data_IF_232870056530
#
_entry.id   IF_232870056530
#
_cell.length_a   1.000
_cell.length_b   1.000
_cell.length_c   1.000
_cell.angle_alpha   90.00
_cell.angle_beta   90.00
_cell.angle_gamma   90.00
#
_symmetry.space_group_name_H-M   'P 1'
#
loop_
_entity.id
_entity.type
_entity.pdbx_description
1 polymer ?
#
# COMPACT_ATOMS: atom_id res chain seq x y z
N UNK A 1 17.29 -4.92 20.51
CA UNK A 1 17.05 -4.66 18.90
C UNK A 1 17.08 -3.13 19.68
N UNK A 2 18.38 -2.35 18.80
CA UNK A 2 18.26 -0.81 18.93
C UNK A 2 17.59 -0.14 17.76
N UNK A 3 16.26 0.33 18.19
CA UNK A 3 15.56 0.90 17.23
C UNK A 3 16.06 2.30 16.74
N UNK A 4 15.61 2.62 15.54
CA UNK A 4 16.87 4.55 14.75
C UNK A 4 15.55 5.03 15.00
N UNK A 5 14.59 4.63 15.76
CA UNK A 5 13.67 6.14 15.93
C UNK A 5 13.51 5.47 17.64
N UNK A 6 13.75 6.80 18.37
CA UNK A 6 13.50 6.78 19.40
C UNK A 6 12.14 6.77 19.83
N UNK A 7 11.49 5.92 20.78
CA UNK A 7 10.42 4.76 21.23
C UNK A 7 9.76 5.94 21.66
N UNK A 8 10.57 7.03 22.19
CA UNK A 8 8.72 7.94 22.41
C UNK A 8 9.98 9.49 22.31
N UNK A 9 8.86 9.81 20.89
CA UNK A 9 9.41 11.35 20.94
C UNK A 9 8.67 12.29 22.01
N UNK A 10 9.49 13.54 21.99
CA UNK A 10 9.11 14.64 22.92
C UNK A 10 8.03 15.16 22.55
N UNK A 11 6.99 15.93 23.14
CA UNK A 11 5.67 16.34 22.41
C UNK A 11 5.81 17.83 21.75
N UNK A 12 7.24 18.52 21.97
CA UNK A 12 8.31 19.76 21.09
C UNK A 12 8.57 18.93 19.89
N UNK A 13 9.29 17.53 20.00
CA UNK A 13 9.64 16.74 18.76
C UNK A 13 8.61 16.47 17.66
N UNK A 14 7.61 16.23 18.49
CA UNK A 14 6.17 15.55 17.60
C UNK A 14 5.49 16.97 17.18
N UNK A 15 5.33 18.21 18.02
CA UNK A 15 4.93 19.66 17.35
C UNK A 15 6.53 19.75 15.94
N UNK A 16 7.59 19.69 15.95
CA UNK A 16 8.17 19.96 14.75
C UNK A 16 8.27 19.07 13.53
N UNK A 17 8.37 17.27 14.01
CA UNK A 17 7.55 16.84 12.78
C UNK A 17 6.28 16.85 11.94
N UNK A 18 5.53 17.65 12.70
CA UNK A 18 3.75 18.25 12.08
C UNK A 18 4.19 19.59 11.43
N UNK A 19 5.19 20.21 12.35
CA UNK A 19 4.72 21.53 11.42
C UNK A 19 6.23 21.07 9.50
N UNK A 20 6.47 20.32 10.09
CA UNK A 20 7.78 19.82 9.00
C UNK A 20 6.82 19.12 7.69
N UNK A 21 6.44 17.94 8.49
CA UNK A 21 5.31 17.05 7.13
C UNK A 21 4.11 18.54 6.92
N UNK A 22 3.20 19.24 7.82
CA UNK A 22 2.72 20.50 6.84
C UNK A 22 3.08 21.41 5.97
N UNK A 23 4.42 21.61 6.31
CA UNK A 23 5.27 22.06 5.20
C UNK A 23 5.24 21.80 4.26
N UNK A 24 5.66 20.22 4.20
CA UNK A 24 5.69 19.63 2.47
C UNK A 24 4.38 18.98 1.92
N UNK A 25 3.59 18.92 3.01
CA UNK A 25 2.05 18.41 2.07
C UNK A 25 1.76 19.97 1.61
N UNK A 26 1.85 21.31 2.18
CA UNK A 26 1.71 22.85 1.67
C UNK A 26 2.12 22.62 0.09
N UNK A 27 3.80 22.40 0.69
CA UNK A 27 4.99 22.10 -1.17
C UNK A 27 3.98 21.85 -2.19
N UNK A 28 3.72 20.56 -1.54
CA UNK A 28 2.77 19.83 -2.92
C UNK A 28 1.49 19.79 -3.21
N UNK A 29 1.00 20.43 -2.14
CA UNK A 29 -0.17 21.02 -2.89
C UNK A 29 -0.92 22.65 -3.75
N UNK A 30 0.28 23.74 -3.42
CA UNK A 30 0.79 24.44 -4.02
C UNK A 30 0.64 24.46 -5.45
N UNK A 31 -0.27 25.01 -6.18
CA UNK A 31 -0.18 25.21 -7.76
C UNK A 31 0.45 26.64 -8.38
N UNK A 32 0.40 27.49 -8.08
CA UNK A 32 0.77 28.71 -8.21
C UNK A 32 2.08 29.63 -8.20
N UNK A 33 2.72 29.43 -7.06
CA UNK A 33 4.19 29.69 -6.59
C UNK A 33 5.11 28.45 -7.44
N UNK A 34 6.05 29.33 -7.49
CA UNK A 34 7.84 28.11 -8.40
C UNK A 34 8.19 27.41 -6.95
N UNK A 35 8.09 26.35 -7.26
CA UNK A 35 8.85 25.09 -6.46
C UNK A 35 10.06 25.48 -6.18
N UNK A 36 11.21 25.55 -6.68
CA UNK A 36 12.35 26.41 -6.15
C UNK A 36 11.90 27.42 -4.91
N UNK A 37 11.15 28.43 -5.50
CA UNK A 37 11.41 29.72 -3.97
C UNK A 37 10.49 28.74 -2.92
N UNK A 38 9.87 27.94 -2.64
CA UNK A 38 9.60 27.11 -1.42
C UNK A 38 10.59 26.66 -0.98
N UNK A 39 10.89 26.22 -1.49
CA UNK A 39 12.03 25.17 -1.17
C UNK A 39 13.52 26.20 -0.71
N UNK A 40 13.77 26.92 -1.37
CA UNK A 40 14.76 28.45 -1.42
C UNK A 40 14.13 29.25 -0.07
N UNK A 41 13.15 29.45 0.31
CA UNK A 41 12.69 30.22 1.55
C UNK A 41 12.03 29.41 2.73
N UNK A 42 12.21 28.00 2.22
CA UNK A 42 12.32 26.49 3.55
C UNK A 42 13.25 27.14 4.07
N UNK A 43 14.30 26.62 3.17
CA UNK A 43 15.79 27.28 4.30
C UNK A 43 16.28 28.33 4.57
N UNK A 44 14.91 29.64 4.55
CA UNK A 44 15.72 30.56 4.89
C UNK A 44 16.72 31.65 4.37
N UNK A 45 16.64 30.97 2.98
CA UNK A 45 17.01 31.64 1.69
C UNK A 45 16.52 33.00 1.38
N UNK A 46 16.58 33.82 0.26
CA UNK A 46 15.40 34.76 -0.30
C UNK A 46 15.95 34.47 -1.96
N UNK A 47 15.01 34.17 -2.02
CA UNK A 47 14.84 34.04 -3.46
C UNK A 47 14.19 35.50 -4.68
N UNK A 48 13.61 36.08 -3.78
CA UNK A 48 13.47 37.41 -4.73
C UNK A 48 11.56 36.99 -5.37
N UNK A 49 11.55 37.60 -6.30
CA UNK A 49 10.67 37.70 -7.41
C UNK A 49 10.98 36.66 -8.68
N UNK A 50 11.82 35.75 -8.26
CA UNK A 50 12.66 35.40 -9.53
C UNK A 50 11.87 34.38 -9.84
N UNK A 51 11.96 33.29 -10.47
CA UNK A 51 11.22 32.22 -11.40
C UNK A 51 12.52 31.37 -11.56
N UNK A 52 12.66 29.60 -11.47
CA UNK A 52 13.38 28.90 -11.90
C UNK A 52 12.99 28.33 -13.29
N UNK A 53 12.18 28.71 -13.89
CA UNK A 53 12.07 28.16 -15.40
C UNK A 53 11.87 26.97 -15.42
N UNK A 54 12.27 26.40 -14.59
CA UNK A 54 12.74 24.71 -14.75
C UNK A 54 11.11 23.86 -14.32
N UNK A 55 10.70 24.86 -13.43
CA UNK A 55 9.50 23.85 -12.10
C UNK A 55 8.34 23.28 -13.49
N UNK A 56 7.21 22.45 -12.94
CA UNK A 56 5.88 22.36 -13.25
C UNK A 56 5.08 23.88 -13.09
N UNK A 57 4.80 24.21 -12.33
CA UNK A 57 4.50 25.94 -12.29
C UNK A 57 5.12 26.82 -13.34
N UNK A 58 6.10 26.56 -13.65
CA UNK A 58 7.16 27.80 -13.80
C UNK A 58 6.76 27.46 -15.64
N UNK A 59 6.89 25.91 -16.13
CA UNK A 59 6.86 25.81 -16.99
C UNK A 59 5.30 26.03 -17.58
N UNK A 60 4.09 24.98 -16.93
CA UNK A 60 3.39 24.99 -17.14
C UNK A 60 2.06 26.74 -17.10
N UNK A 61 2.58 27.14 -16.33
CA UNK A 61 1.93 28.44 -15.46
C UNK A 61 0.94 28.19 -14.59
N UNK A 62 0.26 28.57 -13.70
CA UNK A 62 -0.41 28.51 -12.50
C UNK A 62 -1.85 28.45 -13.37
N UNK A 63 -2.61 27.45 -12.55
CA UNK A 63 -4.17 27.26 -13.09
C UNK A 63 -5.12 28.86 -13.29
N UNK A 64 -6.04 28.39 -13.61
CA UNK A 64 -6.91 29.46 -14.03
C UNK A 64 -7.55 30.02 -12.26
N UNK A 65 -7.42 31.33 -12.14
CA UNK A 65 -7.95 31.74 -10.79
C UNK A 65 -9.55 31.61 -10.37
N UNK A 66 -9.90 31.11 -9.86
CA UNK A 66 -11.54 30.66 -9.44
C UNK A 66 -11.80 32.31 -8.35
N UNK A 67 -13.14 32.58 -8.70
CA UNK A 67 -13.86 33.59 -7.50
C UNK A 67 -14.48 32.44 -6.78
N UNK A 68 -14.32 31.90 -5.29
CA UNK A 68 -14.58 30.81 -4.62
C UNK A 68 -15.42 31.36 -4.01
N UNK A 69 -16.20 33.09 -3.82
CA UNK A 69 -16.72 33.60 -2.24
C UNK A 69 -17.74 33.01 -2.05
N UNK A 70 -18.80 32.63 -3.02
CA UNK A 70 -19.49 31.93 -2.66
C UNK A 70 -19.58 30.43 -1.46
N UNK A 71 -18.72 29.61 -2.09
CA UNK A 71 -18.19 28.83 -1.49
C UNK A 71 -17.32 29.14 0.07
N UNK A 72 -16.30 29.74 0.08
CA UNK A 72 -15.92 30.19 1.33
C UNK A 72 -16.90 30.65 2.14
N UNK A 73 -17.87 31.92 1.65
CA UNK A 73 -19.19 32.25 2.68
C UNK A 73 -20.03 31.25 3.36
N UNK A 74 -20.65 29.95 2.49
CA UNK A 74 -21.17 29.24 2.78
C UNK A 74 -20.49 28.04 4.43
N UNK A 75 -19.49 27.79 3.73
CA UNK A 75 -18.68 27.40 4.82
C UNK A 75 -18.08 27.96 5.58
N UNK A 76 -17.79 29.46 5.66
CA UNK A 76 -17.71 30.05 7.07
C UNK A 76 -18.93 30.72 7.47
N UNK A 77 -20.45 30.87 6.98
CA UNK A 77 -21.41 30.50 7.44
C UNK A 77 -21.63 29.66 8.82
N UNK A 78 -21.65 28.25 8.06
CA UNK A 78 -22.04 27.02 8.67
C UNK A 78 -20.73 26.96 9.68
N UNK A 79 -19.89 27.54 9.95
CA UNK A 79 -19.12 27.32 10.88
C UNK A 79 -19.54 28.21 12.02
N UNK A 80 -19.32 29.50 11.58
CA UNK A 80 -20.07 30.84 12.65
C UNK A 80 -21.09 30.15 13.19
N UNK A 81 -22.35 30.17 12.67
CA UNK A 81 -23.60 29.59 13.05
C UNK A 81 -23.13 28.42 14.38
N UNK A 82 -22.64 27.31 13.73
CA UNK A 82 -22.73 26.55 15.06
C UNK A 82 -21.74 27.01 16.08
N UNK A 83 -20.92 27.99 16.21
CA UNK A 83 -19.91 28.68 17.17
C UNK A 83 -20.78 29.68 18.19
N UNK A 84 -21.66 30.59 17.08
CA UNK A 84 -22.94 31.39 18.02
C UNK A 84 -23.84 30.59 19.07
N UNK A 85 -24.23 29.33 18.55
CA UNK A 85 -24.94 28.38 19.04
C UNK A 85 -24.59 27.47 20.08
N UNK A 86 -23.15 27.57 20.42
CA UNK A 86 -22.43 27.22 21.38
C UNK A 86 -22.24 28.16 22.50
N UNK A 87 -22.05 29.42 22.08
CA UNK A 87 -22.05 30.41 23.42
C UNK A 87 -23.17 31.38 23.93
N UNK A 88 -24.28 30.85 23.29
CA UNK A 88 -25.44 30.88 23.43
C UNK A 88 -26.01 30.16 24.81
N UNK A 89 -25.66 28.98 25.14
CA UNK A 89 -25.68 27.78 25.95
C UNK A 89 -24.95 28.18 27.79
N UNK A 90 -23.61 28.81 27.33
CA UNK A 90 -22.74 29.09 28.58
C UNK A 90 -23.11 30.26 29.79
N UNK A 91 -24.54 30.88 29.29
CA UNK A 91 -25.13 32.09 30.32
C UNK A 91 -26.41 31.92 30.59
N UNK A 92 -27.13 31.00 30.26
CA UNK A 92 -28.03 30.05 31.08
C UNK A 92 -28.67 29.42 32.33
N UNK A 93 -28.52 29.76 33.49
CA UNK A 93 -28.82 29.43 34.54
C UNK A 93 -30.51 28.98 34.62
N UNK A 94 -31.61 28.40 33.81
CA UNK A 94 -32.58 28.36 33.99
C UNK A 94 -32.61 26.61 33.68
N UNK A 95 -33.65 25.74 34.59
CA UNK A 95 -33.94 24.31 34.45
C UNK A 95 -34.59 24.23 33.84
N UNK A 96 -34.49 23.52 32.50
CA UNK A 96 -35.33 23.46 31.77
C UNK A 96 -34.87 22.32 30.77
N UNK A 97 -35.10 21.01 31.11
CA UNK A 97 -35.41 19.84 30.12
C UNK A 97 -34.47 19.27 28.73
N UNK A 98 -33.00 20.30 28.45
CA UNK A 98 -32.59 19.80 27.37
C UNK A 98 -31.66 18.50 27.61
N UNK A 99 -32.46 18.06 27.18
CA UNK A 99 -31.44 16.21 27.29
C UNK A 99 -29.79 16.30 27.14
N UNK A 100 -28.91 15.40 28.24
CA UNK A 100 -27.93 15.14 27.99
C UNK A 100 -26.92 14.88 26.53
N UNK A 101 -28.25 14.48 26.01
CA UNK A 101 -27.20 13.78 24.26
C UNK A 101 -27.71 15.24 23.40
N UNK A 102 -27.87 16.15 23.71
CA UNK A 102 -27.96 17.46 22.76
C UNK A 102 -26.75 18.67 23.33
N UNK A 103 -26.68 18.78 25.01
CA UNK A 103 -25.21 19.34 25.32
C UNK A 103 -24.04 18.42 25.42
N UNK A 104 -24.21 16.99 24.87
CA UNK A 104 -22.72 16.02 24.56
C UNK A 104 -22.58 16.49 23.07
N UNK A 105 -23.42 16.73 22.36
CA UNK A 105 -23.55 16.84 20.56
C UNK A 105 -22.73 18.58 20.64
N UNK A 106 -22.79 19.22 21.37
CA UNK A 106 -21.79 20.64 21.57
C UNK A 106 -20.59 20.82 21.98
N UNK A 107 -20.49 19.66 22.75
CA UNK A 107 -18.93 19.31 23.51
C UNK A 107 -17.79 19.15 22.27
N UNK A 108 -18.81 18.02 21.33
CA UNK A 108 -17.76 17.43 20.40
C UNK A 108 -17.96 18.60 19.11
N UNK A 109 -16.52 19.36 18.73
CA UNK A 109 -16.30 20.02 18.02
C UNK A 109 -16.29 19.19 16.73
N UNK A 110 -17.33 19.96 15.96
CA UNK A 110 -17.69 19.27 14.43
C UNK A 110 -16.31 19.17 13.33
N UNK A 111 -16.31 17.72 12.62
CA UNK A 111 -14.98 17.85 11.81
C UNK A 111 -15.61 18.92 10.57
N UNK A 112 -14.48 18.44 9.66
CA UNK A 112 -14.92 19.68 8.35
C UNK A 112 -15.76 18.76 7.30
N UNK A 113 -16.02 17.41 7.62
CA UNK A 113 -16.85 16.60 6.91
C UNK A 113 -18.46 17.09 7.51
N UNK A 114 -18.55 17.17 8.83
CA UNK A 114 -19.92 17.69 9.41
C UNK A 114 -20.16 18.46 8.91
N UNK A 115 -19.43 19.92 8.43
CA UNK A 115 -19.75 20.99 7.62
C UNK A 115 -20.61 20.91 6.39
N UNK A 116 -19.85 20.28 5.79
CA UNK A 116 -19.87 19.98 4.40
C UNK A 116 -20.96 19.02 4.28
N UNK A 117 -21.38 18.30 4.62
CA UNK A 117 -23.00 17.13 5.02
C UNK A 117 -23.96 18.16 5.16
N UNK A 118 -23.86 19.36 6.22
CA UNK A 118 -24.94 20.19 6.38
C UNK A 118 -24.85 21.15 5.11
N UNK A 119 -23.96 21.63 4.69
CA UNK A 119 -24.32 22.48 3.14
C UNK A 119 -24.65 22.11 1.81
N UNK A 120 -24.66 20.24 2.00
CA UNK A 120 -24.80 19.65 1.03
C UNK A 120 -26.85 19.66 1.39
N UNK A 121 -27.06 19.23 2.37
CA UNK A 121 -28.28 19.07 2.75
C UNK A 121 -28.91 20.58 2.33
N UNK A 122 -28.65 21.99 2.55
CA UNK A 122 -29.28 23.17 2.21
C UNK A 122 -28.97 23.76 1.01
N UNK A 123 -28.02 23.41 0.30
CA UNK A 123 -27.43 23.86 -0.95
C UNK A 123 -27.57 22.75 -1.79
N UNK A 124 -28.63 23.09 -2.90
CA UNK A 124 -28.57 22.35 -4.22
C UNK A 124 -27.90 22.38 -5.01
N UNK A 125 -26.91 23.63 -5.13
CA UNK A 125 -25.98 23.40 -6.08
C UNK A 125 -24.44 22.68 -5.84
N UNK A 126 -24.38 22.37 -4.19
CA UNK A 126 -23.10 22.00 -3.70
C UNK A 126 -22.89 20.21 -3.29
N UNK A 127 -24.33 19.78 -3.85
CA UNK A 127 -24.84 18.06 -3.44
C UNK A 127 -23.53 17.44 -3.88
N UNK A 128 -23.39 17.76 -5.00
CA UNK A 128 -21.97 16.88 -6.01
C UNK A 128 -20.53 17.41 -5.85
N UNK A 129 -20.30 18.47 -5.43
CA UNK A 129 -19.14 18.74 -5.05
C UNK A 129 -17.96 17.85 -3.83
N UNK A 130 -16.98 17.58 -4.13
CA UNK A 130 -16.16 16.47 -3.49
C UNK A 130 -15.62 17.48 -2.29
N UNK A 131 -15.79 16.18 -1.21
CA UNK A 131 -15.49 16.56 0.23
C UNK A 131 -13.16 16.86 -0.09
N UNK A 132 -12.66 16.37 -1.43
CA UNK A 132 -11.72 17.46 -1.41
C UNK A 132 -11.53 18.78 -2.11
N UNK A 133 -12.44 19.04 -2.33
CA UNK A 133 -12.47 20.22 -2.59
C UNK A 133 -12.81 21.51 -1.42
N UNK A 134 -13.75 21.25 -0.83
CA UNK A 134 -13.99 21.75 0.66
C UNK A 134 -12.79 21.69 1.83
N UNK A 135 -11.91 20.49 1.68
CA UNK A 135 -10.86 20.34 1.97
C UNK A 135 -9.31 21.28 1.40
N UNK A 136 -9.47 21.27 0.22
CA UNK A 136 -8.57 22.37 0.08
C UNK A 136 -9.12 24.12 0.06
N UNK A 137 -10.23 24.41 0.10
CA UNK A 137 -11.06 25.31 0.47
C UNK A 137 -10.61 25.79 1.98
N UNK A 138 -10.96 24.83 2.64
CA UNK A 138 -10.72 25.18 4.32
C UNK A 138 -8.92 25.32 4.32
N UNK A 139 -8.16 24.72 3.42
CA UNK A 139 -6.40 24.93 3.75
C UNK A 139 -5.89 26.48 3.42
N UNK A 140 -7.03 26.98 2.13
CA UNK A 140 -6.59 27.80 1.45
C UNK A 140 -7.31 28.88 3.31
N UNK A 141 -8.44 28.76 3.80
CA UNK A 141 -9.03 29.97 4.60
C UNK A 141 -8.61 29.78 5.66
N UNK A 142 -8.02 28.87 6.06
CA UNK A 142 -6.85 28.88 6.98
C UNK A 142 -5.36 29.64 6.59
N UNK A 143 -5.26 29.14 5.55
CA UNK A 143 -3.87 30.48 5.20
C UNK A 143 -3.61 31.85 5.36
N UNK A 144 -5.19 32.03 4.99
CA UNK A 144 -5.43 33.40 4.60
C UNK A 144 -6.25 34.00 5.98
N UNK A 145 -5.88 33.27 7.14
CA UNK A 145 -6.16 33.37 8.69
C UNK A 145 -7.65 33.20 8.79
N UNK A 146 -9.02 33.08 8.22
CA UNK A 146 -10.04 33.46 8.24
C UNK A 146 -11.15 32.12 9.26
N UNK A 147 -9.63 30.85 9.53
CA UNK A 147 -9.97 29.85 10.27
C UNK A 147 -8.51 29.18 11.07
N UNK A 148 -9.17 28.74 11.74
CA UNK A 148 -8.25 28.14 12.66
C UNK A 148 -8.87 26.50 13.22
N UNK A 149 -7.35 25.72 13.13
CA UNK A 149 -7.92 24.24 14.09
C UNK A 149 -7.93 24.70 15.71
N UNK A 150 -9.56 23.98 15.60
CA UNK A 150 -9.90 23.83 16.87
C UNK A 150 -9.92 23.25 18.16
N UNK A 151 -8.79 21.58 18.18
CA UNK A 151 -8.70 20.80 18.68
C UNK A 151 -7.68 21.24 18.87
N UNK A 152 -6.65 22.20 19.32
CA UNK A 152 -5.50 22.69 20.22
C UNK A 152 -4.37 21.65 19.76
N UNK A 153 -4.68 20.40 18.74
CA UNK A 153 -3.73 19.94 18.18
C UNK A 153 -3.34 20.18 16.87
N UNK A 154 -2.11 19.44 16.19
CA UNK A 154 -0.87 20.45 15.29
C UNK A 154 -1.39 18.80 14.14
N UNK A 155 -2.57 19.49 13.59
CA UNK A 155 -2.79 18.42 12.31
C UNK A 155 -2.05 19.04 11.21
N UNK A 156 -1.88 18.00 10.00
CA UNK A 156 -1.45 18.63 8.99
C UNK A 156 -2.52 19.12 7.96
N UNK A 157 -3.48 18.85 7.90
CA UNK A 157 -4.99 19.50 7.39
C UNK A 157 -6.19 19.98 8.55
N UNK A 158 -7.00 20.80 8.34
CA UNK A 158 -7.48 21.25 9.78
C UNK A 158 -8.86 20.20 9.45
N UNK A 159 -8.90 19.70 10.55
CA UNK A 159 -9.71 18.59 11.02
C UNK A 159 -11.01 19.47 11.55
N UNK A 160 -11.14 20.12 12.06
CA UNK A 160 -11.90 20.79 13.52
C UNK A 160 -12.00 22.50 13.05
N UNK A 161 -12.76 22.72 11.78
CA UNK A 161 -12.57 24.32 11.66
C UNK A 161 -13.08 24.96 12.52
N UNK A 162 -12.43 25.99 13.21
CA UNK A 162 -12.60 26.94 14.40
C UNK A 162 -12.69 28.69 13.66
N UNK A 163 -14.04 29.41 13.87
CA UNK A 163 -13.66 30.82 13.24
C UNK A 163 -12.71 31.34 14.00
N UNK A 164 -12.40 32.24 13.40
CA UNK A 164 -10.91 33.21 14.04
C UNK A 164 -11.82 34.87 13.67
N UNK A 165 -11.59 36.09 14.53
CA UNK A 165 -11.89 37.26 14.41
C UNK A 165 -12.09 37.95 12.70
N UNK A 166 -11.07 37.38 11.81
CA UNK A 166 -11.09 38.05 10.47
C UNK A 166 -12.00 37.62 9.94
N UNK A 167 -12.43 35.99 10.30
CA UNK A 167 -13.05 35.10 9.44
C UNK A 167 -14.83 35.76 9.44
N UNK A 168 -15.06 36.15 10.86
CA UNK A 168 -16.27 36.76 11.44
C UNK A 168 -16.24 37.92 10.39
N UNK A 169 -15.04 38.61 10.42
CA UNK A 169 -15.03 40.38 9.94
C UNK A 169 -15.57 39.23 8.15
N UNK A 170 -14.75 38.78 7.79
CA UNK A 170 -15.01 38.47 6.21
C UNK A 170 -16.72 38.17 6.27
N UNK A 171 -17.41 37.73 7.21
CA UNK A 171 -19.11 37.48 6.72
C UNK A 171 -19.70 38.94 6.99
N UNK A 172 -19.04 39.63 7.89
CA UNK A 172 -19.73 41.16 7.59
C UNK A 172 -19.55 41.98 6.97
N UNK A 173 -18.56 41.80 6.19
CA UNK A 173 -17.91 42.94 4.86
C UNK A 173 -18.98 42.50 3.89
N UNK A 174 -20.02 43.45 3.54
CA UNK A 174 -20.18 43.34 2.24
C UNK A 174 -19.73 43.81 1.27
N UNK A 175 -18.60 43.87 1.52
CA UNK A 175 -17.24 44.28 0.22
C UNK A 175 -17.93 43.50 -1.01
N UNK A 176 -17.73 43.83 -2.56
CA UNK A 176 -18.20 43.41 -3.73
C UNK A 176 -16.89 42.41 -3.53
N UNK A 177 -15.83 43.01 -3.49
CA UNK A 177 -14.87 41.66 -3.65
C UNK A 177 -14.80 40.42 -3.65
N UNK A 178 -14.23 39.70 -4.66
CA UNK A 178 -14.89 38.56 -5.00
C UNK A 178 -13.66 37.79 -4.33
N UNK A 179 -13.27 36.78 -3.57
CA UNK A 179 -12.74 35.65 -3.31
C UNK A 179 -11.77 34.73 -4.51
N UNK A 180 -10.64 35.59 -4.90
CA UNK A 180 -9.95 35.26 -5.79
C UNK A 180 -8.77 34.00 -5.98
N UNK A 181 -8.64 32.95 -5.99
CA UNK A 181 -7.77 31.77 -5.24
C UNK A 181 -7.31 30.87 -6.63
N UNK A 182 -6.00 30.78 -6.67
CA UNK A 182 -5.54 29.66 -7.16
C UNK A 182 -6.12 28.24 -6.39
N UNK A 183 -6.86 27.35 -7.52
CA UNK A 183 -7.31 26.16 -7.03
C UNK A 183 -5.68 24.97 -6.49
N UNK A 184 -5.73 24.24 -5.54
CA UNK A 184 -4.59 23.54 -4.61
C UNK A 184 -5.15 21.95 -5.88
N UNK A 185 -3.93 21.54 -5.56
CA UNK A 185 -3.86 20.27 -6.39
C UNK A 185 -4.85 19.24 -6.14
N UNK A 186 -5.76 19.23 -4.56
CA UNK A 186 -6.54 18.49 -4.85
C UNK A 186 -7.79 18.62 -5.23
N UNK A 187 -7.91 20.39 -5.18
CA UNK A 187 -9.54 21.07 -5.80
C UNK A 187 -9.24 20.70 -7.45
N UNK A 188 -8.15 20.98 -7.93
CA UNK A 188 -7.81 20.43 -9.21
C UNK A 188 -8.60 19.09 -9.52
N UNK A 189 -7.90 18.09 -8.97
CA UNK A 189 -7.80 16.77 -9.08
C UNK A 189 -9.51 16.41 -9.07
N UNK A 190 -10.63 17.22 -8.07
CA UNK A 190 -12.01 16.77 -7.85
C UNK A 190 -12.18 17.44 -8.43
N UNK A 191 -12.16 18.67 -9.66
CA UNK A 191 -12.41 18.93 -10.83
C UNK A 191 -12.59 18.38 -11.86
N UNK A 192 -11.39 16.83 -11.96
CA UNK A 192 -11.10 16.32 -12.97
C UNK A 192 -12.83 15.24 -12.90
N UNK A 193 -13.25 15.42 -14.15
CA UNK A 193 -14.50 14.14 -14.35
C UNK A 193 -13.47 12.82 -14.29
N UNK A 194 -14.47 12.08 -13.33
CA UNK A 194 -13.94 10.50 -13.24
C UNK A 194 -13.88 10.48 -14.75
N UNK A 195 -12.29 9.72 -15.02
CA UNK A 195 -12.16 9.37 -16.32
C UNK A 195 -13.22 7.85 -15.84
N UNK A 196 -13.82 7.51 -16.88
CA UNK A 196 -14.35 6.49 -16.62
C UNK A 196 -13.50 5.76 -16.44
N UNK A 197 -13.75 4.90 -15.07
CA UNK A 197 -12.45 4.28 -14.79
C UNK A 197 -11.76 3.20 -16.09
N UNK A 198 -10.41 3.59 -15.95
CA UNK A 198 -9.56 3.44 -17.57
C UNK A 198 -9.93 1.29 -17.27
N UNK A 199 -10.99 1.47 -18.58
CA UNK A 199 -11.41 0.32 -18.77
C UNK A 199 -10.52 -0.96 -18.63
N UNK A 200 -10.74 -1.86 -18.06
CA UNK A 200 -10.02 -2.99 -18.06
C UNK A 200 -8.94 -3.63 -18.86
N UNK A 201 -9.16 -3.08 -20.13
CA UNK A 201 -8.23 -2.70 -21.18
C UNK A 201 -6.77 -1.88 -20.59
N UNK A 202 -7.02 -1.06 -20.03
CA UNK A 202 -6.24 0.08 -19.36
C UNK A 202 -5.67 -0.49 -17.87
N UNK A 203 -5.90 -1.22 -17.32
CA UNK A 203 -5.53 -2.41 -16.03
C UNK A 203 -4.31 -3.00 -16.57
N UNK A 204 -4.53 -3.85 -17.97
CA UNK A 204 -3.22 -4.29 -18.44
C UNK A 204 -2.64 -3.61 -19.09
N UNK A 205 -2.55 -2.43 -19.02
CA UNK A 205 -1.22 -1.31 -19.84
C UNK A 205 -0.15 -0.84 -18.66
N UNK A 206 0.65 -2.00 -18.79
CA UNK A 206 1.95 -1.21 -17.66
C UNK A 206 2.52 -2.53 -17.04
N UNK A 207 2.70 -2.53 -15.76
CA UNK A 207 3.03 -3.45 -14.46
C UNK A 207 2.73 -5.26 -14.77
N UNK A 208 1.86 -4.90 -15.07
CA UNK A 208 0.67 -6.57 -14.86
C UNK A 208 0.27 -6.73 -16.85
N UNK A 209 0.83 -6.09 -17.94
CA UNK A 209 0.17 -6.20 -19.28
C UNK A 209 1.29 -7.91 -19.48
N UNK A 210 0.42 -8.82 -19.86
CA UNK A 210 0.79 -10.24 -20.22
C UNK A 210 2.22 -10.23 -21.16
N UNK A 211 2.16 -9.25 -22.32
CA UNK A 211 3.09 -9.03 -22.97
C UNK A 211 4.10 -8.42 -23.09
N UNK A 212 3.95 -6.94 -21.64
CA UNK A 212 5.18 -5.97 -21.28
C UNK A 212 5.75 -7.72 -20.47
N UNK A 213 5.25 -8.29 -19.60
CA UNK A 213 5.53 -9.29 -18.69
C UNK A 213 6.77 -10.40 -19.95
N UNK A 214 6.32 -10.92 -20.77
CA UNK A 214 6.63 -12.00 -21.87
C UNK A 214 8.14 -11.02 -22.63
N UNK A 215 7.45 -9.94 -22.52
CA UNK A 215 8.82 -9.46 -23.25
C UNK A 215 10.28 -9.28 -22.08
N UNK A 216 9.74 -8.77 -20.61
CA UNK A 216 10.92 -8.60 -19.71
C UNK A 216 11.07 -10.47 -19.29
N UNK A 217 10.47 -11.41 -19.96
CA UNK A 217 10.97 -12.55 -19.67
C UNK A 217 11.66 -13.50 -20.15
N UNK A 218 11.33 -12.62 -21.83
CA UNK A 218 12.36 -13.19 -22.84
C UNK A 218 13.86 -12.47 -22.99
N UNK A 219 14.00 -11.14 -22.35
CA UNK A 219 15.12 -10.18 -22.20
C UNK A 219 15.90 -11.01 -21.12
N UNK A 220 15.29 -11.64 -20.07
CA UNK A 220 16.00 -12.41 -19.30
C UNK A 220 16.69 -13.32 -19.40
N UNK A 221 15.73 -14.21 -20.57
CA UNK A 221 16.14 -15.68 -21.24
C UNK A 221 17.15 -15.23 -22.15
N UNK A 222 17.02 -14.00 -23.09
CA UNK A 222 18.11 -14.29 -24.23
C UNK A 222 19.21 -13.36 -23.87
N UNK A 223 18.94 -12.71 -22.45
CA UNK A 223 20.34 -12.24 -21.93
C UNK A 223 21.12 -13.23 -21.81
N UNK A 224 22.51 -13.68 -22.23
CA UNK A 224 23.53 -14.88 -21.83
C UNK A 224 24.26 -13.89 -20.71
N UNK A 225 23.70 -13.32 -19.90
CA UNK A 225 24.47 -12.59 -18.80
C UNK A 225 25.13 -14.05 -17.93
N UNK A 226 25.82 -14.14 -17.61
CA UNK A 226 26.65 -15.18 -16.69
C UNK A 226 26.42 -14.46 -15.92
N UNK A 227 25.47 -15.55 -14.14
CA UNK A 227 25.33 -15.48 -13.52
C UNK A 227 26.37 -14.80 -12.63
N UNK A 228 25.86 -13.65 -12.04
CA UNK A 228 26.69 -12.66 -11.29
C UNK A 228 27.24 -13.39 -10.06
N UNK A 229 28.39 -14.50 -9.52
CA UNK A 229 28.90 -14.78 -8.54
C UNK A 229 28.21 -14.19 -7.50
N UNK A 230 27.28 -14.74 -6.55
CA UNK A 230 26.94 -14.56 -5.37
C UNK A 230 28.05 -13.67 -4.36
N UNK A 231 28.31 -12.20 -4.13
CA UNK A 231 29.16 -11.69 -3.68
C UNK A 231 29.31 -12.15 -1.93
N UNK A 232 30.56 -12.90 -1.90
CA UNK A 232 30.42 -13.79 -0.38
C UNK A 232 30.73 -12.08 0.56
N UNK A 233 29.71 -12.19 1.40
CA UNK A 233 29.62 -11.57 2.58
C UNK A 233 30.18 -12.77 3.44
N UNK A 234 30.95 -12.11 4.33
CA UNK A 234 32.27 -13.05 5.21
C UNK A 234 30.68 -12.76 6.01
N UNK A 235 30.57 -13.93 6.49
CA UNK A 235 29.79 -14.78 7.44
C UNK A 235 30.89 -14.44 8.76
N UNK A 236 30.83 -13.82 9.65
CA UNK A 236 30.96 -14.61 11.16
C UNK A 236 30.50 -15.61 11.25
N UNK A 237 31.74 -16.43 11.96
CA UNK A 237 31.47 -18.04 12.27
C UNK A 237 30.32 -17.92 13.42
N UNK A 238 28.75 -18.18 12.61
CA UNK A 238 27.56 -18.10 13.65
C UNK A 238 27.76 -19.32 14.22
N UNK A 239 27.72 -19.87 15.39
CA UNK A 239 27.87 -20.51 16.26
C UNK A 239 26.22 -21.45 15.65
N UNK A 240 26.30 -22.66 15.69
CA UNK A 240 25.13 -23.61 15.52
C UNK A 240 24.16 -23.41 16.79
N UNK A 241 23.21 -22.85 16.56
CA UNK A 241 22.40 -22.48 17.19
C UNK A 241 20.94 -24.11 16.92
N UNK A 242 21.14 -24.25 18.07
CA UNK A 242 20.19 -25.33 18.82
C UNK A 242 18.76 -25.45 18.99
N UNK A 243 18.82 -24.05 19.50
CA UNK A 243 17.29 -23.93 19.84
C UNK A 243 16.15 -24.07 18.68
N UNK A 244 16.34 -23.69 17.21
CA UNK A 244 15.83 -23.94 16.05
C UNK A 244 16.09 -24.81 15.63
N UNK A 245 14.29 -25.36 15.00
CA UNK A 245 13.98 -26.45 14.09
C UNK A 245 15.37 -26.22 13.00
N UNK A 246 15.27 -25.49 12.38
CA UNK A 246 16.79 -25.58 11.40
C UNK A 246 18.33 -25.76 11.76
N UNK A 247 18.23 -25.06 12.81
CA UNK A 247 19.64 -25.46 13.46
C UNK A 247 20.09 -27.64 13.71
N UNK A 248 18.71 -27.71 14.25
CA UNK A 248 18.76 -29.56 14.88
C UNK A 248 19.01 -29.71 13.42
N UNK A 249 18.08 -29.74 12.83
CA UNK A 249 17.95 -30.17 10.99
C UNK A 249 19.41 -30.31 10.53
N UNK A 250 20.09 -29.02 10.46
CA UNK A 250 21.40 -28.78 9.79
C UNK A 250 22.67 -29.80 10.89
N UNK A 251 22.61 -29.70 12.17
CA UNK A 251 23.26 -30.72 12.77
C UNK A 251 23.09 -32.47 12.45
N UNK A 252 21.82 -32.84 12.55
CA UNK A 252 21.46 -33.93 11.83
C UNK A 252 21.94 -34.19 10.32
N UNK A 253 22.23 -33.78 9.46
CA UNK A 253 22.17 -33.70 8.33
C UNK A 253 23.57 -33.59 8.15
N UNK A 254 24.50 -32.89 8.93
CA UNK A 254 26.05 -32.77 8.84
C UNK A 254 26.74 -34.14 9.66
N UNK A 255 25.73 -34.85 10.51
CA UNK A 255 25.99 -35.92 11.04
C UNK A 255 26.03 -37.08 10.31
N UNK A 256 24.79 -37.27 9.35
CA UNK A 256 24.76 -37.81 8.30
C UNK A 256 25.35 -37.93 7.01
N UNK A 257 26.11 -37.26 6.83
CA UNK A 257 26.74 -36.92 6.24
C UNK A 257 28.42 -37.40 6.54
N UNK A 258 29.01 -37.21 7.39
CA UNK A 258 30.05 -37.43 7.92
C UNK A 258 30.02 -39.46 8.05
N UNK A 259 29.04 -39.84 8.75
CA UNK A 259 28.67 -41.85 8.82
C UNK A 259 28.76 -42.08 7.36
N UNK A 260 28.05 -41.26 6.57
CA UNK A 260 28.16 -41.60 5.19
C UNK A 260 29.58 -41.74 4.72
N UNK A 261 30.28 -40.38 4.64
CA UNK A 261 31.75 -40.23 3.90
C UNK A 261 32.77 -41.84 4.85
N UNK A 262 32.68 -41.99 5.62
CA UNK A 262 33.26 -43.33 6.72
C UNK A 262 32.78 -44.39 6.32
N UNK A 263 31.57 -44.59 5.82
CA UNK A 263 30.88 -45.85 5.27
C UNK A 263 31.39 -46.22 4.05
N UNK A 264 31.59 -45.05 2.91
CA UNK A 264 32.54 -45.06 1.65
C UNK A 264 33.77 -45.50 1.90
N UNK A 265 34.41 -44.48 2.09
CA UNK A 265 36.36 -44.97 2.62
C UNK A 265 35.97 -46.50 3.13
N UNK A 266 35.55 -46.90 4.10
CA UNK A 266 35.51 -48.17 4.64
C UNK A 266 35.24 -49.40 3.21
N UNK A 267 34.51 -49.09 2.10
CA UNK A 267 33.97 -49.83 1.28
C UNK A 267 34.98 -49.57 0.36
N UNK A 268 35.56 -48.73 0.22
CA UNK A 268 36.57 -48.16 -0.95
C UNK A 268 38.20 -49.07 -0.82
N UNK A 269 38.59 -49.04 1.10
CA UNK A 269 39.20 -49.75 1.73
C UNK A 269 39.23 -51.34 1.69
N UNK A 270 38.15 -51.91 1.76
CA UNK A 270 37.53 -53.31 1.51
C UNK A 270 37.83 -54.02 0.01
N UNK A 271 37.52 -52.92 -0.52
CA UNK A 271 37.09 -53.28 -2.57
C UNK A 271 38.19 -53.11 -3.17
N UNK A 272 39.67 -52.81 -2.65
CA UNK A 272 40.96 -52.70 -3.11
C UNK A 272 41.42 -54.15 -3.89
N UNK A 273 40.78 -55.24 -3.56
CA UNK A 273 40.79 -56.77 -3.57
C UNK A 273 39.95 -57.48 -4.71
N UNK A 274 39.35 -56.99 -5.67
CA UNK A 274 38.59 -57.85 -6.95
C UNK A 274 38.23 -57.03 -7.86
N UNK A 275 38.98 -57.66 -9.39
CA UNK A 275 38.88 -57.14 -10.47
C UNK A 275 37.57 -57.39 -11.32
N UNK A 276 36.57 -57.72 -10.63
CA UNK A 276 34.97 -57.87 -11.43
C UNK A 276 34.13 -56.57 -10.95
N UNK A 277 34.77 -55.84 -11.39
CA UNK A 277 33.89 -54.43 -11.55
C UNK A 277 33.07 -53.50 -12.88
N UNK A 278 33.23 -54.32 -14.24
CA UNK A 278 33.38 -54.47 -14.90
C UNK A 278 31.44 -54.22 -15.51
N UNK A 279 31.02 -55.16 -14.57
CA UNK A 279 29.41 -55.29 -14.50
C UNK A 279 28.43 -54.26 -13.43
N UNK A 280 29.25 -53.72 -12.78
CA UNK A 280 28.32 -53.14 -11.53
C UNK A 280 28.18 -51.96 -11.68
N UNK A 281 28.96 -51.35 -12.65
CA UNK A 281 28.86 -49.84 -12.59
C UNK A 281 27.31 -49.18 -13.47
N UNK A 282 26.87 -50.39 -14.37
CA UNK A 282 25.82 -49.25 -15.29
C UNK A 282 24.75 -49.33 -13.78
N UNK A 283 24.30 -50.59 -12.59
CA UNK A 283 23.26 -50.70 -12.30
C UNK A 283 23.54 -49.76 -11.04
N UNK A 284 24.64 -49.08 -10.33
CA UNK A 284 24.93 -47.86 -9.79
C UNK A 284 24.75 -46.39 -9.84
N UNK A 285 24.75 -46.41 -11.15
CA UNK A 285 24.68 -45.17 -12.25
C UNK A 285 22.99 -45.31 -12.11
N UNK A 286 22.48 -46.62 -12.55
CA UNK A 286 20.64 -46.14 -12.62
C UNK A 286 19.68 -46.06 -10.79
N UNK A 287 20.84 -46.80 -10.07
CA UNK A 287 20.23 -46.65 -8.55
C UNK A 287 20.76 -45.09 -8.16
N UNK A 288 21.74 -44.75 -8.55
CA UNK A 288 21.80 -42.71 -8.14
C UNK A 288 20.93 -41.75 -8.85
N UNK A 289 20.74 -42.35 -10.33
CA UNK A 289 19.87 -41.62 -10.80
C UNK A 289 18.48 -41.81 -10.32
N UNK A 290 17.52 -43.08 -10.07
CA UNK A 290 16.74 -42.94 -9.17
C UNK A 290 16.69 -42.67 -8.02
N UNK A 291 17.63 -42.01 -7.20
CA UNK A 291 17.52 -42.00 -5.86
C UNK A 291 17.63 -39.98 -6.31
N UNK A 292 18.12 -39.40 -7.30
CA UNK A 292 18.23 -37.86 -7.37
C UNK A 292 16.42 -37.86 -7.57
N UNK A 293 16.24 -39.09 -8.29
CA UNK A 293 14.55 -39.23 -8.86
C UNK A 293 13.58 -38.36 -7.68
N UNK A 294 13.82 -39.44 -6.91
CA UNK A 294 12.91 -40.03 -5.62
C UNK A 294 13.25 -38.44 -4.41
N UNK A 295 14.00 -37.68 -4.49
CA UNK A 295 14.75 -36.53 -4.16
C UNK A 295 13.77 -35.37 -4.64
N UNK A 296 13.96 -35.65 -5.79
CA UNK A 296 13.16 -34.51 -6.69
C UNK A 296 11.51 -34.60 -6.58
N UNK A 297 11.43 -35.84 -6.52
CA UNK A 297 9.64 -35.87 -6.59
C UNK A 297 9.15 -35.33 -5.10
N UNK A 298 10.16 -35.84 -3.61
CA UNK A 298 10.32 -35.68 -2.42
C UNK A 298 10.20 -33.54 -2.57
N UNK A 299 10.78 -33.06 -3.14
CA UNK A 299 11.02 -31.69 -3.14
C UNK A 299 9.76 -31.05 -3.50
N UNK A 300 9.35 -31.42 -4.73
CA UNK A 300 7.87 -31.33 -5.62
C UNK A 300 6.83 -31.54 -4.65
N UNK A 301 6.83 -32.38 -4.06
CA UNK A 301 5.50 -32.62 -3.33
C UNK A 301 4.87 -31.74 -2.22
N UNK A 302 6.15 -31.44 -1.46
CA UNK A 302 6.59 -30.37 -0.47
C UNK A 302 6.15 -29.02 -0.94
N UNK A 303 6.51 -28.96 -2.39
CA UNK A 303 6.60 -27.42 -2.96
C UNK A 303 4.55 -27.65 -3.52
N UNK A 304 4.21 -29.07 -3.75
CA UNK A 304 2.69 -29.12 -4.18
C UNK A 304 1.75 -28.50 -2.76
N UNK A 305 2.35 -29.43 -1.49
CA UNK A 305 1.64 -29.00 -0.42
C UNK A 305 1.43 -27.69 0.29
N UNK A 306 2.94 -27.03 -0.02
CA UNK A 306 2.62 -25.79 0.37
C UNK A 306 1.64 -24.55 -0.60
N UNK A 307 1.76 -25.25 -2.22
CA UNK A 307 1.39 -24.28 -2.96
C UNK A 307 -0.29 -24.61 -2.70
N UNK A 308 -0.92 -25.90 -2.63
CA UNK A 308 -2.49 -26.28 -1.69
C UNK A 308 -2.77 -25.29 -0.53
N UNK A 309 -1.94 -25.55 0.21
CA UNK A 309 -2.16 -24.24 1.79
C UNK A 309 -2.39 -22.61 1.43
N UNK A 310 -1.05 -22.63 0.34
CA UNK A 310 -1.61 -20.88 -0.16
C UNK A 310 -3.06 -20.90 -0.93
N UNK A 311 -3.33 -21.62 -1.71
CA UNK A 311 -4.42 -21.81 -2.30
C UNK A 311 -5.57 -21.60 -1.39
N UNK A 312 -5.57 -22.74 -0.10
CA UNK A 312 -7.10 -22.74 0.59
C UNK A 312 -6.69 -21.45 1.42
N UNK A 313 -5.88 -21.11 1.94
CA UNK A 313 -5.82 -19.10 2.74
C UNK A 313 -6.04 -18.00 1.36
N UNK A 314 -5.63 -18.16 0.57
CA UNK A 314 -5.97 -17.23 -0.68
C UNK A 314 -7.46 -17.05 -0.63
N UNK A 315 -8.24 -18.35 -0.69
CA UNK A 315 -9.53 -18.59 -0.76
C UNK A 315 -10.37 -18.10 0.43
N UNK A 316 -9.85 -18.62 1.19
CA UNK A 316 -10.67 -18.10 3.37
C UNK A 316 -10.86 -16.76 3.02
N UNK A 317 -9.42 -15.73 2.38
CA UNK A 317 -9.32 -14.17 3.10
C UNK A 317 -10.23 -14.02 1.38
N UNK A 318 -10.15 -14.43 0.61
CA UNK A 318 -11.46 -14.20 -0.60
C UNK A 318 -12.11 -14.19 -0.29
N UNK A 319 -13.27 -15.21 0.22
CA UNK A 319 -14.64 -15.41 1.03
C UNK A 319 -14.94 -14.20 2.03
N UNK A 320 -14.05 -14.15 2.64
CA UNK A 320 -14.14 -13.08 3.88
C UNK A 320 -14.39 -12.02 3.83
N UNK A 321 -13.34 -11.74 2.27
CA UNK A 321 -13.61 -10.34 1.88
C UNK A 321 -14.84 -9.53 1.63
N UNK A 322 -15.39 -10.47 0.57
CA UNK A 322 -16.57 -10.61 0.11
C UNK A 322 -17.62 -10.42 0.75
N UNK A 323 -17.36 -11.43 1.88
CA UNK A 323 -18.49 -11.41 2.71
C UNK A 323 -18.89 -9.85 3.43
N UNK A 324 -17.74 -8.57 3.65
CA UNK A 324 -17.97 -7.91 4.20
C UNK A 324 -18.01 -6.66 2.89
N UNK A 325 -17.58 -6.89 2.08
CA UNK A 325 -18.02 -6.09 0.72
C UNK A 325 -19.90 -6.48 0.61
N UNK A 326 -20.06 -7.75 0.35
CA UNK A 326 -21.38 -8.13 0.12
C UNK A 326 -22.54 -7.38 1.42
N UNK A 327 -22.03 -7.81 2.35
CA UNK A 327 -22.80 -6.83 3.52
C UNK A 327 -22.77 -5.36 3.63
N UNK A 328 -21.84 -4.89 3.08
CA UNK A 328 -21.49 -3.07 2.78
C UNK A 328 -22.46 -2.55 1.64
N UNK A 329 -22.47 -3.29 0.25
CA UNK A 329 -22.55 -2.53 -1.06
C UNK A 329 -23.40 -3.20 -1.97
N UNK A 330 -23.97 -4.42 -2.05
CA UNK A 330 -24.95 -4.88 -3.51
C UNK A 330 -25.40 -4.18 -3.87
N UNK A 331 -25.07 -3.09 -4.99
CA UNK A 331 -26.17 -3.05 -6.28
C UNK A 331 -24.47 -2.79 -7.07
N UNK A 332 -23.70 -2.93 -7.48
CA UNK A 332 -22.79 -2.56 -8.22
C UNK A 332 -22.25 -3.75 -9.57
N UNK A 333 -22.73 -3.68 -11.17
CA UNK A 333 -22.04 -4.91 -11.17
C UNK A 333 -21.03 -5.07 -12.12
N UNK A 334 -20.21 -4.43 -11.95
CA UNK A 334 -18.72 -4.20 -12.22
C UNK A 334 -17.56 -5.21 -10.97
N UNK A 335 -18.30 -5.24 -10.14
CA UNK A 335 -18.38 -5.96 -9.00
C UNK A 335 -18.63 -7.73 -9.14
N UNK A 336 -19.57 -7.48 -9.67
CA UNK A 336 -19.51 -9.16 -10.42
C UNK A 336 -18.94 -9.68 -11.45
N UNK A 337 -18.10 -8.57 -12.42
CA UNK A 337 -17.43 -8.93 -13.20
C UNK A 337 -16.24 -9.23 -12.39
N UNK A 338 -15.64 -8.36 -11.85
CA UNK A 338 -14.11 -8.50 -11.39
C UNK A 338 -13.91 -9.91 -10.85
N UNK A 339 -14.95 -10.46 -10.16
CA UNK A 339 -15.22 -11.58 -9.20
C UNK A 339 -15.45 -12.73 -10.12
N UNK A 340 -15.94 -12.90 -11.46
CA UNK A 340 -15.97 -13.81 -12.18
C UNK A 340 -14.69 -13.76 -12.94
N UNK A 341 -13.92 -12.74 -12.71
CA UNK A 341 -12.64 -12.10 -13.39
C UNK A 341 -11.27 -13.04 -12.22
N UNK A 342 -11.74 -13.29 -11.41
CA UNK A 342 -11.09 -13.23 -10.36
C UNK A 342 -11.17 -14.88 -9.76
N UNK A 343 -12.24 -15.91 -9.86
CA UNK A 343 -12.83 -16.74 -10.08
C UNK A 343 -12.09 -17.65 -11.18
N UNK A 344 -12.15 -17.23 -12.68
CA UNK A 344 -11.05 -17.52 -13.70
C UNK A 344 -9.38 -17.49 -13.53
N UNK A 345 -9.07 -16.49 -12.80
CA UNK A 345 -7.78 -16.48 -12.61
C UNK A 345 -7.24 -17.77 -11.51
N UNK A 346 -8.66 -18.26 -10.16
CA UNK A 346 -8.56 -19.09 -9.62
C UNK A 346 -8.49 -20.64 -10.33
N UNK A 347 -9.05 -20.29 -11.16
CA UNK A 347 -9.43 -21.67 -12.35
C UNK A 347 -8.15 -22.07 -12.84
N UNK A 348 -7.80 -20.78 -13.99
CA UNK A 348 -6.26 -21.16 -14.36
C UNK A 348 -4.93 -21.78 -13.44
N UNK A 349 -5.02 -20.87 -11.93
CA UNK A 349 -3.93 -21.48 -10.96
C UNK A 349 -4.38 -23.45 -10.48
N UNK A 350 -5.59 -23.39 -10.25
CA UNK A 350 -6.28 -24.89 -10.19
C UNK A 350 -5.79 -25.73 -11.47
N UNK A 351 -5.71 -25.30 -12.88
CA UNK A 351 -5.67 -26.17 -13.91
C UNK A 351 -3.91 -26.79 -14.21
N UNK A 352 -3.06 -25.42 -13.20
CA UNK A 352 -1.80 -25.68 -13.23
C UNK A 352 -1.51 -27.06 -12.39
N UNK A 353 -1.86 -26.53 -11.05
CA UNK A 353 -1.81 -27.42 -9.75
C UNK A 353 -1.82 -28.78 -10.54
N UNK A 354 -3.26 -29.21 -11.25
CA UNK A 354 -3.78 -30.54 -11.92
C UNK A 354 -2.52 -30.86 -12.69
N UNK A 355 -1.84 -30.30 -13.72
CA UNK A 355 -0.90 -30.24 -14.40
C UNK A 355 0.43 -30.90 -13.98
N UNK A 356 0.71 -30.09 -12.53
CA UNK A 356 1.91 -30.51 -12.09
C UNK A 356 1.71 -32.14 -11.16
N UNK A 357 0.18 -32.83 -10.81
CA UNK A 357 0.10 -33.62 -10.63
C UNK A 357 0.19 -34.56 -11.84
N UNK A 358 -0.42 -34.23 -12.61
CA UNK A 358 -0.58 -35.65 -13.99
C UNK A 358 1.32 -35.19 -14.27
N UNK A 359 2.15 -34.97 -13.54
CA UNK A 359 3.11 -34.69 -14.28
C UNK A 359 3.80 -35.55 -12.94
N UNK A 360 3.43 -35.49 -11.96
CA UNK A 360 3.88 -36.36 -11.03
C UNK A 360 3.54 -37.61 -11.21
N UNK A 361 2.68 -37.76 -11.12
CA UNK A 361 1.78 -39.62 -11.59
C UNK A 361 2.72 -39.66 -13.36
N UNK A 362 2.92 -39.18 -13.94
CA UNK A 362 4.16 -39.58 -14.99
C UNK A 362 5.29 -39.83 -14.79
N UNK A 363 6.24 -39.27 -14.10
CA UNK A 363 7.31 -39.26 -13.32
C UNK A 363 7.24 -40.81 -12.31
N UNK A 364 6.09 -41.01 -11.34
CA UNK A 364 5.81 -42.43 -10.79
C UNK A 364 5.95 -43.28 -12.27
N UNK A 365 5.03 -43.35 -12.76
CA UNK A 365 4.92 -44.33 -14.03
C UNK A 365 6.64 -44.59 -14.56
N UNK A 366 6.86 -43.71 -14.80
CA UNK A 366 8.56 -44.02 -15.69
C UNK A 366 9.32 -44.46 -14.28
N UNK A 367 8.64 -44.33 -13.05
CA UNK A 367 9.88 -45.38 -12.18
C UNK A 367 9.18 -46.74 -12.22
N UNK A 368 8.14 -47.39 -12.24
CA UNK A 368 7.54 -48.47 -12.76
C UNK A 368 8.01 -48.87 -13.35
N UNK A 369 7.75 -48.87 -14.61
CA UNK A 369 8.24 -49.79 -16.05
C UNK A 369 10.01 -49.78 -16.23
N UNK A 370 10.61 -49.00 -14.91
CA UNK A 370 12.17 -49.52 -14.75
C UNK A 370 12.38 -50.44 -13.91
N UNK A 371 11.47 -50.75 -12.79
CA UNK A 371 10.89 -51.81 -12.32
C UNK A 371 10.65 -53.33 -13.21
N UNK A 372 9.72 -53.21 -13.99
CA UNK A 372 8.93 -54.11 -14.21
C UNK A 372 10.31 -55.09 -15.32
N UNK A 373 11.40 -54.10 -16.07
CA UNK A 373 12.03 -54.95 -16.47
C UNK A 373 12.82 -55.78 -16.28
N UNK A 374 12.94 -55.88 -14.92
CA UNK A 374 13.76 -57.19 -13.89
C UNK A 374 13.73 -57.81 -12.99
N UNK A 375 12.35 -58.04 -13.40
CA UNK A 375 11.61 -59.99 -13.36
C UNK A 375 11.13 -60.54 -14.54
N UNK A 376 12.41 -61.05 -14.82
CA UNK A 376 12.49 -61.92 -16.08
C UNK A 376 13.81 -62.67 -16.13
#
# INVERSE_FOLDING_TARGET
>A
MPTLLPSKRSEDQAKRAYKMLSDFFRYGMNTSCCRAKILVEYFGEDFGDKKCLLCDICVDGPPKMLDLKEEANILMQMIAARYAESGFMDYSYDDSLCSDTERQKFLVKPNLRAFVNKIREQSQKFITTDLLWWKGLARIMEAKGYIREGDDKIHVQIKFPEPTKRGLEFLQSESDEGFHVYPEADMLYSMRKPRAYSSFSDWGKGWANPEIRRQRLDKIRSSNRKPRKPRTRKSRKHFSDTSTSRGRISAKISQKKSLLMDYVRIIFAVIGFSTSFIFVLPSLKKWQRQQVSIEKLRIISQALEHAEERVVRFQERHDRILGQICSYYMVNQDLEDALAGARAAMNEALEFAVGLRKMQLQILRSLTEVDAFHVG
#
